data_IF_948584992625
#
_entry.id   IF_948584992625
#
_cell.length_a   1.000
_cell.length_b   1.000
_cell.length_c   1.000
_cell.angle_alpha   90.00
_cell.angle_beta   90.00
_cell.angle_gamma   90.00
#
_symmetry.space_group_name_H-M   'P 1'
#
loop_
_entity.id
_entity.type
_entity.pdbx_description
1 polymer ?
#
# COMPACT_ATOMS: atom_id res chain seq x y z
N UNK A 1 -23.39 51.34 -13.69
CA UNK A 1 -24.86 51.71 -12.70
C UNK A 1 -24.05 51.64 -10.82
N UNK A 2 -24.01 52.38 -10.38
CA UNK A 2 -23.16 51.74 -9.31
C UNK A 2 -24.60 51.75 -7.69
N UNK A 3 -23.87 50.86 -6.99
CA UNK A 3 -24.61 51.31 -5.70
C UNK A 3 -23.87 50.83 -4.96
N UNK A 4 -22.72 51.42 -4.32
CA UNK A 4 -21.82 51.49 -3.17
C UNK A 4 -22.97 51.04 -1.79
N UNK A 5 -21.66 50.82 -0.46
CA UNK A 5 -21.44 51.67 0.87
C UNK A 5 -22.50 50.63 1.94
N UNK A 6 -22.65 50.51 2.89
CA UNK A 6 -21.78 50.95 4.03
C UNK A 6 -21.47 49.69 4.97
N UNK A 7 -20.24 50.19 5.83
CA UNK A 7 -19.49 49.52 7.27
C UNK A 7 -20.73 49.65 8.38
N UNK A 8 -20.23 48.87 9.40
CA UNK A 8 -20.45 49.19 10.61
C UNK A 8 -19.99 48.17 11.59
N UNK A 9 -18.56 49.15 12.20
CA UNK A 9 -18.22 48.24 13.08
C UNK A 9 -18.57 48.44 14.47
N UNK A 10 -18.71 47.84 15.66
CA UNK A 10 -18.94 48.07 17.19
C UNK A 10 -18.20 47.52 18.03
N UNK A 11 -17.08 48.10 18.61
CA UNK A 11 -16.05 47.61 19.90
C UNK A 11 -16.89 47.62 20.86
N UNK A 12 -16.95 47.15 21.55
CA UNK A 12 -17.22 47.30 23.21
C UNK A 12 -16.26 47.28 24.35
N UNK A 13 -15.14 47.82 24.57
CA UNK A 13 -14.86 47.92 25.85
C UNK A 13 -15.51 48.06 27.07
N UNK A 14 -15.48 46.92 27.85
CA UNK A 14 -15.36 47.15 29.36
C UNK A 14 -14.11 47.25 30.07
N UNK A 15 -13.72 47.94 30.55
CA UNK A 15 -13.11 48.15 32.07
C UNK A 15 -13.47 47.77 33.57
N UNK A 16 -13.03 47.27 34.09
CA UNK A 16 -13.50 47.05 35.28
C UNK A 16 -12.33 47.31 36.66
N UNK A 17 -12.47 47.75 37.28
CA UNK A 17 -11.56 48.44 38.34
C UNK A 17 -10.98 47.78 39.26
N UNK A 18 -10.16 48.29 40.15
CA UNK A 18 -9.40 47.49 40.97
C UNK A 18 -10.17 48.10 42.50
N UNK A 19 -10.26 46.89 43.45
CA UNK A 19 -9.90 47.52 44.34
C UNK A 19 -9.36 46.61 45.65
N UNK A 20 -8.02 47.13 46.43
CA UNK A 20 -7.40 46.78 47.62
C UNK A 20 -7.87 46.95 48.76
N UNK A 21 -7.81 46.06 49.50
CA UNK A 21 -8.53 45.89 50.86
C UNK A 21 -7.00 45.18 51.56
N UNK A 22 -6.25 46.11 52.29
CA UNK A 22 -5.43 45.06 53.06
C UNK A 22 -6.04 44.82 54.65
N UNK A 23 -5.67 43.46 54.98
CA UNK A 23 -5.12 43.60 56.15
C UNK A 23 -4.61 42.51 56.88
N UNK A 24 -3.71 43.24 57.82
CA UNK A 24 -2.22 42.54 58.35
C UNK A 24 -2.74 41.49 59.13
N UNK A 25 -1.75 40.46 59.01
CA UNK A 25 -2.33 39.86 60.55
C UNK A 25 -1.09 38.79 60.41
N UNK A 26 0.09 38.54 61.55
CA UNK A 26 1.11 38.05 61.60
C UNK A 26 1.22 36.32 61.90
N UNK A 27 1.47 35.30 60.85
CA UNK A 27 1.71 34.00 61.68
C UNK A 27 2.15 33.57 60.71
N UNK A 28 3.40 33.32 61.48
CA UNK A 28 4.58 32.19 61.15
C UNK A 28 4.36 30.94 60.68
N UNK A 29 4.26 31.13 59.05
CA UNK A 29 4.65 29.74 58.36
C UNK A 29 5.94 29.06 58.10
N UNK A 30 5.85 27.60 58.43
CA UNK A 30 6.64 27.04 58.23
C UNK A 30 6.98 26.67 56.55
N UNK A 31 8.08 26.94 56.05
CA UNK A 31 8.33 26.82 54.85
C UNK A 31 8.64 25.13 54.72
N UNK A 32 7.49 24.74 54.83
CA UNK A 32 7.63 22.50 53.98
C UNK A 32 8.38 23.03 52.38
N UNK A 33 9.11 22.73 52.04
CA UNK A 33 9.80 22.89 50.64
C UNK A 33 9.17 21.36 49.88
N UNK A 34 7.97 21.49 49.26
CA UNK A 34 7.34 20.63 48.73
C UNK A 34 8.70 20.38 47.10
N UNK A 35 9.98 19.59 47.06
CA UNK A 35 10.24 19.41 46.16
C UNK A 35 9.53 19.02 44.77
N UNK A 36 8.85 19.77 43.85
CA UNK A 36 8.40 18.96 43.07
C UNK A 36 9.21 18.20 42.05
N UNK A 37 9.24 16.85 42.75
CA UNK A 37 9.91 16.17 41.00
C UNK A 37 9.24 16.66 39.88
N UNK A 38 10.30 16.55 39.14
CA UNK A 38 9.70 16.89 37.64
C UNK A 38 9.28 15.37 37.38
N UNK A 39 7.49 15.71 36.83
CA UNK A 39 6.91 14.32 36.65
C UNK A 39 8.13 13.81 35.14
N UNK A 40 8.56 13.23 35.01
CA UNK A 40 9.28 12.21 34.98
C UNK A 40 7.70 11.59 34.00
N UNK A 41 7.45 12.40 32.74
CA UNK A 41 6.54 11.63 31.90
C UNK A 41 7.44 10.61 31.04
N UNK A 42 7.23 9.64 30.90
CA UNK A 42 7.63 8.38 30.20
C UNK A 42 7.12 8.91 28.79
N UNK A 43 8.96 9.61 28.05
CA UNK A 43 8.42 9.13 26.78
C UNK A 43 7.55 8.36 26.25
N UNK A 44 6.34 8.72 25.13
CA UNK A 44 5.29 8.02 24.82
C UNK A 44 5.98 7.29 23.90
N UNK A 45 6.28 5.99 23.26
CA UNK A 45 7.07 5.32 22.55
C UNK A 45 6.72 6.15 21.19
N UNK A 46 7.90 6.62 20.75
CA UNK A 46 7.71 7.01 18.96
C UNK A 46 7.48 6.60 18.54
N UNK A 47 6.48 6.84 17.44
CA UNK A 47 5.57 6.54 16.10
C UNK A 47 7.20 6.14 15.44
N UNK A 48 6.75 5.10 14.34
CA UNK A 48 8.38 4.53 13.17
C UNK A 48 8.26 5.60 12.54
N UNK A 49 7.28 6.79 12.08
CA UNK A 49 7.85 7.71 11.14
C UNK A 49 8.50 8.71 11.45
N UNK A 50 8.58 8.85 13.00
CA UNK A 50 9.17 9.76 13.67
C UNK A 50 10.85 9.53 13.80
N UNK A 51 11.10 8.35 13.56
CA UNK A 51 12.50 7.71 13.56
C UNK A 51 12.92 8.05 11.80
N UNK A 52 12.36 8.17 11.12
CA UNK A 52 12.69 7.86 9.31
C UNK A 52 12.52 9.54 9.08
N UNK A 53 13.76 9.80 8.98
CA UNK A 53 13.95 11.70 8.19
C UNK A 53 14.40 11.22 7.12
N UNK A 54 15.49 9.96 6.92
CA UNK A 54 16.27 10.24 5.25
C UNK A 54 15.99 9.62 4.17
N UNK A 55 15.55 10.26 3.39
CA UNK A 55 15.51 9.29 1.95
C UNK A 55 16.27 9.04 0.98
N UNK A 56 16.94 7.66 0.43
CA UNK A 56 18.15 7.82 -0.25
C UNK A 56 17.72 7.26 -1.90
N UNK A 57 17.40 7.80 -2.81
CA UNK A 57 17.55 6.92 -4.04
C UNK A 57 18.71 6.03 -4.16
N UNK A 58 18.09 4.44 -4.27
CA UNK A 58 18.77 3.36 -4.78
C UNK A 58 19.34 3.36 -5.99
N UNK A 59 18.53 2.95 -6.67
CA UNK A 59 18.61 2.51 -8.01
C UNK A 59 17.23 2.59 -9.20
N UNK A 60 17.50 2.70 -10.30
CA UNK A 60 16.76 2.63 -11.53
C UNK A 60 16.00 1.58 -11.42
N UNK A 61 14.93 1.42 -11.58
CA UNK A 61 13.75 0.01 -12.17
C UNK A 61 13.95 -0.15 -13.83
N UNK A 62 14.34 0.84 -14.36
CA UNK A 62 14.09 0.97 -15.90
C UNK A 62 15.35 -0.87 -16.80
N UNK A 63 14.44 -1.77 -16.99
CA UNK A 63 15.39 -2.50 -17.74
C UNK A 63 16.25 -2.31 -19.26
N UNK A 64 16.78 -3.11 -19.56
CA UNK A 64 17.06 -2.92 -21.06
C UNK A 64 15.95 -2.46 -22.17
N UNK A 65 15.27 -3.35 -21.75
CA UNK A 65 14.06 -3.09 -22.95
C UNK A 65 12.64 -1.77 -22.57
N UNK A 66 13.12 -1.13 -21.88
CA UNK A 66 12.49 0.04 -21.07
C UNK A 66 11.07 0.17 -20.72
N UNK A 67 10.78 -0.96 -19.93
CA UNK A 67 9.79 -1.24 -18.81
C UNK A 67 9.38 -0.05 -17.73
N UNK A 68 8.89 0.28 -18.01
CA UNK A 68 9.03 1.51 -16.57
C UNK A 68 7.24 1.71 -15.24
N UNK A 69 7.60 2.58 -14.75
CA UNK A 69 6.65 2.52 -13.65
C UNK A 69 6.99 1.42 -12.49
N UNK A 70 7.48 1.11 -11.71
CA UNK A 70 7.38 0.63 -10.49
C UNK A 70 6.04 0.36 -9.66
N UNK A 71 5.78 -0.65 -9.41
CA UNK A 71 4.24 -0.95 -9.10
C UNK A 71 4.81 -1.73 -7.31
N UNK A 72 4.92 -2.84 -7.60
CA UNK A 72 5.64 -4.08 -6.73
C UNK A 72 6.71 -3.73 -6.31
N UNK A 73 6.93 -4.18 -4.94
CA UNK A 73 8.22 -4.29 -3.73
C UNK A 73 8.10 -5.10 -3.23
N UNK A 74 8.98 -6.30 -3.06
CA UNK A 74 9.30 -7.32 -2.23
C UNK A 74 10.78 -7.64 -1.74
N UNK A 75 10.87 -7.58 -0.29
CA UNK A 75 12.23 -7.90 0.70
C UNK A 75 12.13 -9.47 0.24
N UNK A 76 13.02 -10.11 -0.32
CA UNK A 76 13.18 -11.87 -0.57
C UNK A 76 13.61 -12.33 1.35
N UNK A 77 13.18 -13.35 1.49
CA UNK A 77 13.26 -13.93 2.71
C UNK A 77 14.10 -14.67 3.07
N UNK A 78 14.54 -15.21 1.89
CA UNK A 78 15.56 -16.44 1.74
C UNK A 78 16.76 -16.06 1.01
N UNK A 79 17.65 -16.64 0.21
CA UNK A 79 18.24 -16.89 -0.73
C UNK A 79 17.75 -18.11 -1.32
N UNK A 80 17.44 -18.08 -2.85
CA UNK A 80 17.45 -19.05 -3.24
C UNK A 80 17.50 -18.76 -5.07
N UNK A 81 17.96 -19.83 -6.23
CA UNK A 81 18.69 -19.27 -7.15
C UNK A 81 19.46 -18.10 -7.54
N UNK A 82 18.80 -17.39 -8.57
CA UNK A 82 19.76 -16.18 -8.57
C UNK A 82 19.81 -14.58 -7.44
N UNK A 83 18.25 -15.09 -6.39
CA UNK A 83 17.69 -14.11 -5.43
C UNK A 83 18.88 -14.50 -3.92
N UNK A 84 19.06 -13.34 -3.26
CA UNK A 84 19.85 -13.77 -2.09
C UNK A 84 18.87 -12.55 -1.31
N UNK A 85 19.06 -13.70 0.05
CA UNK A 85 17.87 -13.00 1.04
C UNK A 85 18.28 -11.85 1.31
N UNK A 86 17.63 -10.69 1.53
CA UNK A 86 17.07 -8.83 1.92
C UNK A 86 17.48 -8.51 0.28
N UNK A 87 18.02 -9.07 -0.63
CA UNK A 87 17.46 -8.41 -2.09
C UNK A 87 16.15 -7.95 -2.34
N UNK A 88 15.60 -6.88 -3.43
CA UNK A 88 14.60 -6.21 -3.48
C UNK A 88 13.79 -6.46 -4.70
N UNK A 89 13.31 -7.27 -4.82
CA UNK A 89 12.40 -7.62 -6.25
C UNK A 89 11.45 -6.03 -6.41
N UNK A 90 11.49 -5.99 -7.74
CA UNK A 90 10.74 -5.09 -7.98
C UNK A 90 9.97 -5.38 -9.44
N UNK A 91 8.91 -4.72 -9.57
CA UNK A 91 8.51 -4.79 -11.16
C UNK A 91 7.87 -4.32 -11.74
N UNK A 92 7.72 -3.50 -12.98
CA UNK A 92 7.29 -2.32 -13.80
C UNK A 92 6.01 -3.09 -14.36
N UNK A 93 5.01 -2.06 -14.17
CA UNK A 93 3.56 -2.04 -14.82
C UNK A 93 2.95 -1.71 -16.18
N UNK A 94 4.13 -0.57 -16.72
CA UNK A 94 4.01 -0.09 -17.76
C UNK A 94 5.48 -0.54 -18.97
N UNK A 95 4.69 -0.41 -20.27
CA UNK A 95 5.94 -1.07 -21.22
C UNK A 95 6.92 0.67 -21.55
N UNK A 96 7.81 0.47 -22.55
CA UNK A 96 8.76 1.45 -22.87
C UNK A 96 7.56 3.14 -23.39
N UNK A 97 6.09 2.79 -24.06
CA UNK A 97 5.66 3.28 -23.82
C UNK A 97 4.86 4.37 -23.11
N UNK A 98 5.34 4.18 -22.21
CA UNK A 98 4.52 4.10 -20.23
C UNK A 98 2.97 3.81 -20.54
N UNK A 99 2.55 3.02 -21.30
CA UNK A 99 1.10 2.25 -21.18
C UNK A 99 1.22 1.16 -20.23
N UNK A 100 -0.10 1.75 -19.23
CA UNK A 100 -0.44 0.99 -18.36
C UNK A 100 -0.62 -0.61 -18.37
N UNK A 101 -0.76 -1.86 -17.61
CA UNK A 101 -0.84 -2.80 -18.09
C UNK A 101 -0.24 -3.97 -19.18
N UNK A 102 1.27 -3.22 -19.19
CA UNK A 102 2.13 -3.57 -20.50
C UNK A 102 3.36 -4.26 -19.89
N UNK A 103 3.50 -3.80 -18.66
CA UNK A 103 5.10 -4.22 -18.66
C UNK A 103 5.41 -5.32 -18.38
N UNK A 104 6.46 -5.86 -18.49
CA UNK A 104 6.04 -8.00 -18.07
C UNK A 104 8.13 -7.82 -17.31
N UNK A 105 8.52 -6.92 -16.82
CA UNK A 105 10.05 -7.03 -16.13
C UNK A 105 9.73 -7.09 -14.53
N UNK A 106 10.68 -7.58 -14.25
CA UNK A 106 10.95 -7.86 -12.56
C UNK A 106 12.39 -7.38 -12.60
N UNK A 107 12.69 -6.48 -11.99
CA UNK A 107 14.56 -6.37 -11.37
C UNK A 107 14.32 -6.55 -9.93
N UNK A 108 15.81 -6.68 -9.88
CA UNK A 108 16.60 -7.77 -8.52
C UNK A 108 17.93 -6.91 -7.87
N UNK A 109 16.96 -5.77 -7.16
CA UNK A 109 18.27 -4.45 -6.61
C UNK A 109 18.83 -5.72 -5.39
N UNK A 110 20.04 -5.87 -4.93
CA UNK A 110 21.13 -6.10 -4.25
C UNK A 110 21.68 -5.44 -3.37
N UNK A 111 20.92 -4.72 -2.19
CA UNK A 111 21.46 -4.05 -1.22
C UNK A 111 22.63 -3.97 -0.83
N UNK A 112 23.91 -5.29 -0.64
CA UNK A 112 25.03 -5.16 -0.34
C UNK A 112 26.15 -4.90 -1.44
N UNK A 113 25.83 -5.19 -2.30
CA UNK A 113 26.60 -5.14 -3.95
C UNK A 113 25.92 -3.82 -4.43
N UNK A 114 24.98 -3.00 -4.41
CA UNK A 114 24.03 -2.09 -5.00
C UNK A 114 24.15 -2.14 -6.82
N UNK A 115 23.86 -3.55 -6.83
CA UNK A 115 23.77 -3.77 -8.46
C UNK A 115 22.29 -4.03 -8.25
N UNK A 116 21.46 -4.00 -9.55
CA UNK A 116 20.05 -3.91 -10.02
C UNK A 116 20.87 -4.89 -11.41
N UNK A 117 19.83 -5.85 -11.22
CA UNK A 117 19.91 -6.82 -12.70
C UNK A 117 18.35 -7.87 -12.63
N UNK A 118 18.26 -7.83 -14.00
CA UNK A 118 16.60 -8.16 -14.59
C UNK A 118 16.55 -9.83 -14.01
N UNK A 119 15.74 -9.59 -13.15
CA UNK A 119 15.50 -10.96 -12.32
C UNK A 119 14.36 -11.91 -13.57
N UNK A 120 13.49 -11.69 -14.12
CA UNK A 120 12.70 -12.19 -14.68
C UNK A 120 11.85 -10.94 -16.04
N UNK A 121 11.65 -11.36 -17.61
CA UNK A 121 11.09 -11.31 -18.16
C UNK A 121 9.74 -11.78 -18.53
N UNK A 122 8.33 -11.61 -18.92
CA UNK A 122 7.61 -12.76 -18.96
C UNK A 122 7.10 -12.37 -20.36
N UNK A 123 6.84 -13.37 -21.17
CA UNK A 123 5.79 -13.36 -22.51
C UNK A 123 4.78 -12.14 -22.25
N UNK A 124 4.91 -11.11 -22.92
CA UNK A 124 3.63 -10.74 -23.57
C UNK A 124 2.41 -11.47 -23.61
N UNK A 125 2.47 -12.30 -24.28
CA UNK A 125 1.15 -13.52 -24.87
C UNK A 125 1.22 -14.50 -24.01
N UNK A 126 0.67 -15.04 -22.96
CA UNK A 126 0.24 -15.99 -22.52
C UNK A 126 -0.88 -16.70 -22.79
N UNK A 127 -1.24 -18.07 -23.57
CA UNK A 127 -2.44 -18.03 -23.21
C UNK A 127 -3.55 -18.78 -22.09
N UNK A 128 -2.71 -19.25 -21.25
CA UNK A 128 -2.99 -19.56 -19.75
C UNK A 128 -3.29 -18.00 -19.00
N UNK A 129 -3.13 -17.28 -19.38
CA UNK A 129 -3.36 -15.79 -18.00
C UNK A 129 -4.14 -14.62 -19.58
N UNK A 130 -5.68 -14.63 -18.83
CA UNK A 130 -6.67 -14.14 -19.88
C UNK A 130 -6.30 -12.71 -20.06
N UNK A 131 -6.24 -12.15 -21.44
CA UNK A 131 -5.65 -10.74 -21.10
C UNK A 131 -3.93 -10.98 -21.74
N UNK A 132 -3.26 -11.90 -21.56
CA UNK A 132 -2.18 -11.65 -21.26
C UNK A 132 -1.02 -11.42 -19.87
N UNK A 133 -0.05 -10.55 -20.62
CA UNK A 133 0.97 -10.14 -19.29
C UNK A 133 1.02 -8.34 -19.01
N UNK A 134 0.47 -8.31 -18.07
CA UNK A 134 0.55 -6.59 -17.52
C UNK A 134 1.19 -6.89 -15.99
N UNK A 135 2.64 -6.55 -15.16
CA UNK A 135 2.60 -6.65 -14.03
C UNK A 135 2.11 -5.72 -12.72
N UNK A 136 1.45 -6.24 -11.52
CA UNK A 136 0.36 -5.39 -11.22
C UNK A 136 1.58 -5.36 -9.49
N UNK A 137 1.24 -4.42 -8.38
CA UNK A 137 1.77 -4.47 -7.20
C UNK A 137 1.33 -5.55 -6.52
N UNK A 138 1.15 -6.79 -6.88
CA UNK A 138 0.57 -8.31 -6.27
C UNK A 138 1.91 -8.87 -6.33
N UNK A 139 2.65 -9.08 -5.62
CA UNK A 139 3.81 -9.96 -5.46
C UNK A 139 4.30 -10.32 -4.08
N UNK A 140 4.93 -11.56 -4.35
CA UNK A 140 5.53 -12.10 -3.04
C UNK A 140 6.24 -13.01 -2.97
N UNK A 141 7.47 -13.25 -2.30
CA UNK A 141 8.32 -14.07 -2.66
C UNK A 141 8.21 -15.21 -1.57
N UNK A 142 8.17 -16.68 -1.65
CA UNK A 142 7.88 -17.74 -0.72
C UNK A 142 9.41 -17.98 -0.06
N UNK A 143 9.19 -18.68 0.95
CA UNK A 143 10.40 -19.45 1.64
C UNK A 143 11.05 -20.58 0.96
N UNK A 144 10.77 -20.98 0.39
CA UNK A 144 10.66 -22.14 -0.90
C UNK A 144 11.33 -21.43 -2.68
N UNK A 145 11.26 -20.21 -2.23
CA UNK A 145 12.33 -19.18 -3.27
C UNK A 145 11.23 -19.07 -4.46
N UNK A 146 10.07 -19.41 -5.06
CA UNK A 146 9.22 -19.23 -5.70
C UNK A 146 8.79 -18.16 -5.32
N UNK A 147 8.59 -16.97 -6.49
CA UNK A 147 7.84 -15.09 -6.82
C UNK A 147 6.33 -15.88 -7.06
N UNK A 148 5.33 -15.11 -6.93
CA UNK A 148 3.86 -15.29 -6.99
C UNK A 148 3.92 -13.76 -7.73
N UNK A 149 3.23 -13.61 -8.76
CA UNK A 149 2.87 -11.85 -9.06
C UNK A 149 1.93 -11.66 -9.80
N UNK A 150 1.30 -10.96 -9.82
CA UNK A 150 -0.18 -10.34 -10.25
C UNK A 150 -0.11 -9.93 -11.66
N UNK A 151 -1.28 -10.77 -12.41
CA UNK A 151 -0.81 -9.24 -14.05
C UNK A 151 -2.39 -9.20 -14.25
N UNK A 152 -2.68 -7.43 -14.42
CA UNK A 152 -3.52 -7.01 -14.81
C UNK A 152 -3.49 -6.61 -16.28
N UNK A 153 -2.98 -7.20 -17.50
CA UNK A 153 -3.00 -6.59 -18.62
C UNK A 153 -4.35 -5.82 -19.17
N UNK A 154 -3.35 -4.89 -20.23
CA UNK A 154 -3.92 -4.11 -21.41
C UNK A 154 -3.64 -3.84 -22.67
N UNK A 155 -4.24 -3.66 -23.75
CA UNK A 155 -3.50 -3.75 -25.41
C UNK A 155 -3.53 -1.98 -25.24
N UNK A 156 -3.83 -1.13 -24.53
CA UNK A 156 -3.64 0.23 -25.14
C UNK A 156 -3.40 1.07 -23.60
N UNK A 157 -3.30 0.79 -22.73
CA UNK A 157 -2.90 1.56 -21.65
C UNK A 157 -4.31 1.76 -20.61
N UNK A 158 -5.25 1.18 -21.42
CA UNK A 158 -6.82 1.53 -20.68
C UNK A 158 -7.45 0.17 -19.97
N UNK A 159 -8.19 0.93 -19.59
CA UNK A 159 -8.99 -0.44 -18.61
C UNK A 159 -10.36 -0.89 -19.65
N UNK A 160 -10.35 -0.21 -20.43
CA UNK A 160 -11.58 -0.57 -21.72
C UNK A 160 -11.07 -2.07 -22.29
N UNK A 161 -9.39 -2.14 -22.96
CA UNK A 161 -9.14 -3.38 -22.91
C UNK A 161 -8.22 -4.16 -22.32
N UNK A 162 -8.76 -4.33 -20.59
CA UNK A 162 -8.20 -4.98 -19.55
C UNK A 162 -8.66 -6.46 -19.60
N UNK A 163 -7.61 -6.93 -19.90
CA UNK A 163 -7.68 -8.98 -19.64
C UNK A 163 -8.35 -8.75 -17.70
N UNK A 164 -8.42 -10.42 -17.86
CA UNK A 164 -8.85 -10.27 -15.97
C UNK A 164 -7.75 -10.52 -15.83
N UNK A 165 -6.39 -11.23 -15.82
CA UNK A 165 -5.51 -11.51 -15.84
C UNK A 165 -5.23 -12.56 -15.15
N UNK A 166 -4.12 -12.96 -13.95
CA UNK A 166 -4.00 -14.13 -13.96
C UNK A 166 -2.56 -13.47 -12.34
N UNK A 167 -2.81 -14.83 -11.58
CA UNK A 167 -1.33 -15.26 -10.85
C UNK A 167 -0.58 -15.63 -11.57
N UNK A 168 0.65 -15.29 -11.57
CA UNK A 168 2.29 -16.04 -12.26
C UNK A 168 3.11 -16.48 -11.05
N UNK A 169 3.51 -17.86 -11.75
CA UNK A 169 4.77 -18.53 -10.34
C UNK A 169 5.61 -18.72 -11.31
N UNK A 170 6.86 -17.95 -10.79
CA UNK A 170 8.40 -17.69 -11.02
C UNK A 170 8.77 -18.63 -10.17
N UNK A 171 10.26 -19.54 -10.53
CA UNK A 171 10.97 -19.77 -9.83
C UNK A 171 11.76 -19.01 -9.41
N UNK A 172 13.08 -19.24 -8.69
CA UNK A 172 13.73 -18.29 -8.02
C UNK A 172 15.04 -18.12 -9.45
N UNK A 173 14.77 -18.73 -10.46
CA UNK A 173 15.75 -18.23 -11.16
C UNK A 173 15.19 -17.37 -12.53
N UNK A 174 14.10 -16.99 -12.15
CA UNK A 174 13.00 -15.66 -13.26
C UNK A 174 12.43 -16.56 -13.87
N UNK A 175 12.23 -18.03 -13.74
CA UNK A 175 11.72 -18.90 -14.94
C UNK A 175 10.09 -19.06 -14.59
N UNK A 176 9.20 -18.71 -15.43
CA UNK A 176 7.95 -18.94 -15.28
C UNK A 176 7.16 -20.67 -15.26
N UNK A 177 7.17 -20.70 -14.22
CA UNK A 177 6.88 -22.45 -13.94
C UNK A 177 5.27 -22.99 -13.99
N UNK A 178 4.19 -21.74 -14.02
CA UNK A 178 2.71 -22.11 -13.60
C UNK A 178 2.24 -20.56 -13.55
N UNK A 179 0.49 -20.97 -14.10
CA UNK A 179 -0.29 -19.97 -14.47
C UNK A 179 -1.53 -20.02 -13.88
N UNK A 180 -1.75 -19.24 -12.55
CA UNK A 180 -3.30 -19.14 -12.10
C UNK A 180 -3.97 -18.37 -12.89
N UNK A 181 -4.88 -19.27 -13.34
CA UNK A 181 -6.65 -18.33 -13.66
C UNK A 181 -7.75 -18.89 -13.13
N UNK A 182 -8.72 -17.91 -13.59
CA UNK A 182 -10.71 -18.84 -13.01
C UNK A 182 -11.25 -17.56 -12.80
N UNK A 183 -12.72 -17.52 -12.56
CA UNK A 183 -13.54 -16.57 -12.21
C UNK A 183 -13.07 -16.29 -10.98
N UNK A 184 -12.59 -16.30 -9.78
CA UNK A 184 -12.44 -15.89 -8.94
C UNK A 184 -10.76 -14.50 -8.62
N UNK A 185 -10.19 -14.65 -10.01
CA UNK A 185 -8.49 -13.82 -10.31
C UNK A 185 -9.55 -13.03 -11.26
N UNK A 186 -9.13 -12.03 -11.02
CA UNK A 186 -9.88 -10.72 -11.89
C UNK A 186 -9.37 -9.05 -11.41
N UNK A 187 -8.36 -9.04 -12.04
CA UNK A 187 -7.17 -7.80 -11.92
C UNK A 187 -6.79 -8.25 -10.55
N UNK A 188 -5.85 -8.72 -9.71
CA UNK A 188 -5.27 -9.21 -8.81
C UNK A 188 -4.18 -7.51 -8.87
N UNK A 189 -4.30 -7.37 -7.87
CA UNK A 189 -3.99 -5.51 -7.08
C UNK A 189 -3.56 -5.34 -5.75
N UNK A 190 -2.54 -4.82 -5.41
CA UNK A 190 -2.42 -3.91 -4.32
C UNK A 190 -1.36 -5.09 -3.68
N UNK A 191 0.13 -5.31 -2.90
CA UNK A 191 0.41 -6.03 -2.27
C UNK A 191 -0.18 -7.02 -1.60
N UNK A 192 0.45 -8.26 -2.17
CA UNK A 192 -0.12 -9.58 -0.87
C UNK A 192 0.37 -9.64 0.19
N UNK A 193 -0.45 -10.35 1.07
CA UNK A 193 0.24 -10.65 2.45
C UNK A 193 -0.32 -12.37 2.55
N UNK A 194 1.22 -13.19 2.96
CA UNK A 194 1.56 -14.39 2.91
C UNK A 194 1.96 -14.73 4.90
N UNK A 195 0.77 -16.09 4.83
CA UNK A 195 1.68 -17.20 5.90
C UNK A 195 2.57 -18.13 5.22
N UNK A 196 3.66 -18.47 5.59
CA UNK A 196 4.37 -18.96 5.11
C UNK A 196 4.74 -20.31 6.21
N UNK A 197 4.49 -21.12 5.86
CA UNK A 197 5.06 -22.32 6.34
C UNK A 197 6.10 -23.41 6.19
N UNK A 198 6.88 -22.74 4.57
CA UNK A 198 7.70 -23.54 4.21
C UNK A 198 6.81 -24.84 3.17
N UNK A 199 6.56 -26.10 3.84
CA UNK A 199 5.72 -26.69 2.60
C UNK A 199 4.21 -26.49 2.62
N UNK A 200 3.45 -25.41 3.05
CA UNK A 200 2.62 -25.05 2.56
C UNK A 200 2.38 -23.23 2.76
N UNK A 201 1.80 -22.34 2.40
CA UNK A 201 1.42 -21.27 2.06
C UNK A 201 -0.08 -21.09 1.95
N UNK A 202 -0.58 -19.85 3.29
CA UNK A 202 -1.88 -19.06 2.46
C UNK A 202 -1.45 -17.42 2.22
N UNK A 203 -2.02 -17.32 0.69
CA UNK A 203 -1.70 -16.22 0.31
C UNK A 203 -3.44 -15.71 0.52
N UNK A 204 -3.04 -13.98 0.48
CA UNK A 204 -4.06 -13.53 0.20
C UNK A 204 -4.16 -11.99 -0.58
N UNK A 205 -4.69 -12.26 -1.60
CA UNK A 205 -4.69 -10.58 -3.02
C UNK A 205 -6.14 -10.58 -2.70
N UNK A 206 -6.11 -9.12 -2.73
CA UNK A 206 -7.24 -7.90 -3.81
C UNK A 206 -7.76 -8.34 -5.17
N UNK A 207 -8.54 -8.26 -5.42
CA UNK A 207 -9.00 -8.46 -6.93
C UNK A 207 -9.71 -7.20 -6.87
N UNK A 208 -9.76 -6.12 -8.04
CA UNK A 208 -10.21 -5.22 -8.18
C UNK A 208 -10.67 -4.80 -9.64
N UNK A 209 -10.81 -6.48 -10.38
CA UNK A 209 -10.79 -5.79 -11.65
C UNK A 209 -12.36 -6.35 -12.38
N UNK A 210 -13.35 -6.73 -11.59
CA UNK A 210 -14.63 -7.39 -11.97
C UNK A 210 -15.65 -5.92 -12.48
N UNK A 211 -15.96 -6.59 -13.96
CA UNK A 211 -16.83 -5.73 -14.17
C UNK A 211 -16.93 -4.14 -14.24
N UNK A 212 -14.96 -4.02 -14.22
CA UNK A 212 -14.90 -2.58 -14.56
C UNK A 212 -15.00 -2.55 -15.85
N UNK A 213 -15.57 -1.16 -16.48
CA UNK A 213 -16.15 -0.62 -17.28
C UNK A 213 -14.84 0.18 -17.83
N UNK A 214 -14.78 0.93 -18.97
CA UNK A 214 -13.90 1.37 -19.96
C UNK A 214 -13.93 2.68 -19.05
N UNK A 215 -12.65 4.01 -18.66
CA UNK A 215 -12.80 5.12 -18.26
C UNK A 215 -14.01 6.11 -18.61
N UNK A 216 -14.54 5.60 -19.96
CA UNK A 216 -15.27 7.11 -20.50
C UNK A 216 -16.89 6.67 -20.06
N UNK A 217 -17.21 5.33 -19.49
CA UNK A 217 -18.15 5.32 -18.68
C UNK A 217 -17.89 5.69 -17.37
N UNK A 218 -19.18 6.97 -17.31
CA UNK A 218 -18.95 7.93 -16.16
C UNK A 218 -20.32 8.06 -15.24
N UNK A 219 -20.54 8.08 -14.44
CA UNK A 219 -21.93 8.01 -13.16
C UNK A 219 -21.50 9.90 -13.51
N UNK A 220 -23.26 9.66 -14.20
CA UNK A 220 -23.73 11.35 -14.17
C UNK A 220 -23.65 12.46 -13.01
N UNK A 221 -23.57 11.59 -11.80
CA UNK A 221 -24.06 12.48 -10.92
C UNK A 221 -22.09 12.70 -10.22
N UNK A 222 -22.02 12.24 -10.38
CA UNK A 222 -20.49 12.34 -9.54
C UNK A 222 -19.18 12.76 -10.87
N UNK A 223 -19.39 12.46 -12.24
CA UNK A 223 -18.60 13.12 -13.14
C UNK A 223 -16.89 11.87 -13.21
N UNK A 224 -17.53 10.91 -12.12
CA UNK A 224 -16.05 9.55 -12.49
C UNK A 224 -16.34 8.77 -13.26
N UNK A 225 -15.59 7.78 -13.47
CA UNK A 225 -15.61 6.37 -14.08
C UNK A 225 -16.94 6.28 -12.85
N UNK A 226 -17.57 4.65 -13.47
CA UNK A 226 -18.62 4.10 -12.82
C UNK A 226 -17.76 3.46 -11.99
N UNK A 227 -18.30 3.50 -10.05
CA UNK A 227 -17.87 1.91 -9.30
C UNK A 227 -18.90 1.11 -9.40
N UNK A 228 -18.36 0.11 -9.11
CA UNK A 228 -19.05 -1.32 -9.00
C UNK A 228 -18.36 -2.06 -7.83
N UNK A 229 -19.60 -2.38 -7.16
CA UNK A 229 -19.42 -3.04 -5.83
C UNK A 229 -19.13 -4.54 -5.76
N UNK A 230 -18.10 -4.95 -6.35
CA UNK A 230 -17.67 -6.19 -6.95
C UNK A 230 -16.25 -7.09 -6.58
N UNK A 231 -15.30 -5.87 -6.36
CA UNK A 231 -13.75 -6.31 -5.90
C UNK A 231 -13.88 -7.24 -4.43
N UNK A 232 -13.16 -8.27 -4.24
CA UNK A 232 -12.96 -9.12 -3.08
C UNK A 232 -11.62 -8.91 -2.62
N UNK A 233 -11.38 -9.73 -1.60
CA UNK A 233 -10.20 -10.23 -1.17
C UNK A 233 -10.35 -11.84 -1.44
N UNK A 234 -9.69 -12.81 -1.64
CA UNK A 234 -9.39 -13.94 -2.16
C UNK A 234 -8.00 -14.59 -1.47
N UNK A 235 -8.32 -15.24 -0.15
CA UNK A 235 -7.19 -16.98 0.18
C UNK A 235 -7.05 -17.78 -0.94
N UNK A 236 -6.05 -18.01 -0.89
CA UNK A 236 -5.43 -19.12 -1.72
C UNK A 236 -4.66 -20.01 -0.94
N UNK A 237 -4.76 -21.41 -0.49
CA UNK A 237 -3.91 -22.13 -0.13
C UNK A 237 -2.69 -22.79 -0.37
N UNK A 238 -2.17 -22.74 -0.36
CA UNK A 238 -1.00 -23.75 -1.38
C UNK A 238 -0.21 -25.08 -0.40
N UNK A 239 -0.05 -26.06 -1.15
CA UNK A 239 0.87 -27.20 -1.00
C UNK A 239 2.23 -26.70 -1.70
N UNK A 240 3.32 -26.70 -0.93
CA UNK A 240 4.16 -26.83 -1.32
C UNK A 240 5.93 -27.64 -1.49
N UNK A 241 5.26 -28.97 -1.99
CA UNK A 241 6.52 -30.37 -2.07
C UNK A 241 7.58 -30.10 -2.13
N UNK A 242 8.40 -30.01 -1.06
CA UNK A 242 10.00 -30.32 -1.57
C UNK A 242 10.41 -30.51 -2.69
N UNK A 243 10.87 -29.73 -3.47
CA UNK A 243 11.20 -29.88 -5.18
C UNK A 243 10.37 -29.90 -6.19
N UNK A 244 8.84 -29.46 -5.71
CA UNK A 244 8.01 -29.16 -6.40
C UNK A 244 7.80 -27.78 -6.34
N UNK A 245 7.21 -26.98 -7.81
CA UNK A 245 6.30 -26.13 -8.07
C UNK A 245 5.25 -25.73 -6.87
N UNK A 246 4.58 -24.58 -6.13
CA UNK A 246 3.43 -24.51 -5.33
C UNK A 246 2.20 -24.60 -6.26
N UNK A 247 1.44 -25.61 -5.70
CA UNK A 247 -0.19 -25.63 -5.86
C UNK A 247 -1.15 -25.17 -5.43
N UNK A 248 -1.94 -25.24 -5.80
CA UNK A 248 -3.40 -24.78 -5.16
C UNK A 248 -4.11 -25.70 -4.88
N UNK A 249 -4.40 -25.90 -3.28
CA UNK A 249 -5.08 -26.64 -2.84
C UNK A 249 -6.90 -26.20 -2.61
N UNK A 250 -6.67 -24.74 -2.08
CA UNK A 250 -8.01 -24.30 -1.92
C UNK A 250 -8.21 -22.92 -2.40
N UNK A 251 -9.28 -22.20 -2.90
CA UNK A 251 -9.56 -20.96 -3.19
C UNK A 251 -10.62 -20.69 -2.13
N UNK A 252 -10.82 -19.38 -1.66
CA UNK A 252 -12.16 -18.46 -0.76
C UNK A 252 -12.10 -17.27 -0.64
N UNK A 253 -13.08 -16.56 -1.29
CA UNK A 253 -13.52 -15.23 -1.46
C UNK A 253 -13.55 -15.14 0.36
N UNK A 254 -12.78 -14.40 0.76
CA UNK A 254 -13.11 -13.75 2.55
C UNK A 254 -13.50 -12.36 2.87
N UNK A 255 -13.51 -11.63 1.82
CA UNK A 255 -14.30 -10.52 1.83
C UNK A 255 -14.52 -10.17 0.37
N UNK A 256 -15.41 -9.15 0.23
CA UNK A 256 -16.17 -9.28 -0.76
C UNK A 256 -17.30 -7.64 -0.97
N UNK A 257 -18.04 -7.01 -1.95
CA UNK A 257 -18.95 -6.17 -2.01
C UNK A 257 -17.89 -4.84 -2.32
N UNK A 258 -16.57 -4.73 -2.42
CA UNK A 258 -15.55 -3.41 -2.15
C UNK A 258 -15.78 -2.73 -3.47
N UNK A 259 -15.95 -1.23 -3.16
CA UNK A 259 -15.98 -0.69 -4.35
C UNK A 259 -15.00 -0.53 -5.69
N UNK A 260 -14.80 -0.46 -6.63
CA UNK A 260 -13.82 -0.62 -7.65
C UNK A 260 -14.34 0.27 -8.74
N UNK A 261 -13.27 0.89 -9.28
CA UNK A 261 -13.51 1.71 -10.79
C UNK A 261 -12.40 2.14 -11.52
N UNK A 262 -12.25 2.34 -12.67
CA UNK A 262 -11.13 2.50 -13.79
C UNK A 262 -10.71 3.75 -13.16
N UNK A 263 -9.61 3.90 -13.90
CA UNK A 263 -8.60 5.34 -12.72
C UNK A 263 -7.74 5.27 -13.98
N UNK A 264 -7.19 6.85 -13.90
CA UNK A 264 -6.40 7.30 -15.13
C UNK A 264 -5.20 7.38 -14.62
N UNK A 265 -5.09 7.99 -13.54
CA UNK A 265 -3.67 7.72 -12.68
C UNK A 265 -2.92 6.66 -12.35
N UNK A 266 -3.70 5.32 -11.64
CA UNK A 266 -3.88 4.61 -11.08
C UNK A 266 -3.89 3.24 -11.82
N UNK A 267 -4.90 2.99 -12.84
CA UNK A 267 -5.51 2.01 -13.98
C UNK A 267 -6.49 1.89 -13.08
N UNK A 268 -6.21 0.69 -11.98
CA UNK A 268 -7.69 0.52 -11.44
C UNK A 268 -7.33 1.47 -9.81
N UNK A 269 -8.75 1.20 -8.92
CA UNK A 269 -8.93 1.60 -7.48
C UNK A 269 -10.16 0.86 -6.91
N UNK A 270 -9.75 0.28 -5.95
CA UNK A 270 -10.79 -0.77 -5.51
C UNK A 270 -9.71 -1.14 -3.55
N UNK A 271 -9.93 -1.83 -3.43
CA UNK A 271 -9.01 -2.79 -2.47
C UNK A 271 -7.83 -3.03 -2.69
N UNK A 272 -6.59 -2.71 -2.08
CA UNK A 272 -5.26 -3.02 -2.75
C UNK A 272 -4.39 -3.48 -1.86
N UNK A 273 -3.91 -2.84 -0.55
CA UNK A 273 -2.85 -3.04 -0.06
C UNK A 273 -3.31 -4.09 1.44
N UNK A 274 -2.23 -5.45 1.61
CA UNK A 274 -3.34 -6.29 2.52
C UNK A 274 -1.78 -6.03 3.70
N UNK A 275 -1.86 -6.21 4.93
CA UNK A 275 -1.26 -6.37 6.13
C UNK A 275 -1.86 -7.37 6.70
N UNK A 276 -0.81 -8.24 7.64
CA UNK A 276 -0.97 -9.10 8.31
C UNK A 276 -0.96 -8.68 9.94
N UNK A 277 -1.49 -8.70 10.52
CA UNK A 277 -1.45 -8.77 12.17
C UNK A 277 -1.23 -9.84 12.36
N UNK A 278 -0.52 -9.95 13.90
CA UNK A 278 -0.02 -10.84 14.73
C UNK A 278 -0.97 -12.05 15.21
N UNK A 279 -2.11 -11.12 15.55
CA UNK A 279 -3.46 -12.32 15.32
C UNK A 279 -4.21 -12.59 14.59
N UNK A 280 -3.78 -12.78 13.43
CA UNK A 280 -4.57 -13.64 11.99
C UNK A 280 -5.26 -12.41 11.63
N UNK A 281 -5.70 -11.15 11.96
CA UNK A 281 -6.34 -10.03 11.18
C UNK A 281 -5.67 -9.29 10.05
N UNK A 282 -6.58 -9.76 9.09
CA UNK A 282 -6.13 -9.15 7.64
C UNK A 282 -6.37 -7.82 7.80
N UNK A 283 -5.56 -7.00 7.87
CA UNK A 283 -5.81 -5.10 7.20
C UNK A 283 -6.32 -4.97 5.81
N UNK A 284 -6.70 -4.65 5.38
CA UNK A 284 -6.48 -4.14 3.57
C UNK A 284 -7.03 -2.51 3.56
N UNK A 285 -6.19 -2.05 2.45
CA UNK A 285 -6.49 -0.84 2.20
C UNK A 285 -7.40 -0.57 1.18
N UNK A 286 -8.49 0.19 1.23
CA UNK A 286 -9.98 0.59 0.55
C UNK A 286 -10.04 1.65 0.00
N UNK A 287 -8.78 2.01 -0.63
CA UNK A 287 -8.53 3.29 -1.60
C UNK A 287 -10.01 3.77 -2.20
N UNK A 288 -10.64 3.16 -2.83
CA UNK A 288 -12.15 3.99 -3.17
C UNK A 288 -12.46 4.50 -1.97
N UNK A 289 -12.73 3.86 -0.80
CA UNK A 289 -13.80 4.52 0.12
C UNK A 289 -12.64 5.32 1.29
N UNK A 290 -11.50 5.18 0.88
CA UNK A 290 -10.34 6.53 1.40
C UNK A 290 -10.13 5.99 2.80
N UNK A 291 -9.79 4.43 2.88
CA UNK A 291 -10.03 3.94 4.69
C UNK A 291 -9.25 2.71 4.72
N UNK A 292 -9.06 2.21 6.06
CA UNK A 292 -8.72 0.55 6.26
C UNK A 292 -9.46 0.05 7.09
N UNK A 293 -9.56 -1.11 6.37
CA UNK A 293 -10.84 -2.17 7.14
C UNK A 293 -9.89 -3.37 7.63
N UNK A 294 -10.50 -4.14 8.43
CA UNK A 294 -9.85 -5.14 9.28
C UNK A 294 -10.99 -6.22 9.08
N UNK A 295 -10.29 -7.77 8.41
CA UNK A 295 -11.07 -8.70 8.44
C UNK A 295 -10.62 -9.97 9.61
N UNK A 296 -11.22 -10.34 10.84
CA UNK A 296 -11.10 -11.45 11.59
C UNK A 296 -11.21 -12.68 10.67
N UNK A 297 -10.17 -13.69 11.79
CA UNK A 297 -9.81 -14.90 11.37
C UNK A 297 -9.37 -15.02 9.85
N UNK A 298 -8.70 -14.38 9.00
CA UNK A 298 -8.64 -14.50 7.42
C UNK A 298 -8.13 -15.80 6.98
N UNK A 299 -7.25 -16.55 8.01
CA UNK A 299 -6.81 -17.41 7.81
C UNK A 299 -7.89 -18.71 6.99
N UNK A 300 -8.78 -18.73 8.30
CA UNK A 300 -9.66 -20.01 8.92
C UNK A 300 -11.47 -19.49 8.24
N UNK A 301 -11.34 -18.44 7.56
CA UNK A 301 -13.25 -18.30 7.35
C UNK A 301 -13.41 -18.82 6.51
N UNK A 302 -14.54 -19.37 6.20
CA UNK A 302 -15.20 -20.51 4.72
C UNK A 302 -16.44 -19.05 4.68
N UNK A 303 -16.64 -17.75 4.84
CA UNK A 303 -17.62 -17.66 4.09
C UNK A 303 -16.83 -15.40 4.43
N UNK A 304 -17.47 -14.54 3.58
CA UNK A 304 -17.02 -13.39 3.48
C UNK A 304 -17.82 -12.59 4.55
N UNK A 305 -16.77 -11.41 5.03
CA UNK A 305 -16.96 -10.57 5.99
C UNK A 305 -17.50 -9.11 5.07
N UNK A 306 -17.91 -9.45 4.11
CA UNK A 306 -18.25 -8.34 3.58
C UNK A 306 -16.84 -7.07 3.25
N UNK A 307 -17.23 -6.34 3.40
CA UNK A 307 -16.10 -5.34 3.24
C UNK A 307 -15.00 -4.92 4.40
N UNK A 308 -15.49 -6.09 5.26
CA UNK A 308 -14.98 -5.63 7.03
C UNK A 308 -15.11 -4.88 7.81
N UNK A 309 -14.72 -4.58 9.15
CA UNK A 309 -14.70 -4.01 10.25
C UNK A 309 -13.78 -2.91 9.74
N UNK A 310 -14.25 -1.23 9.92
CA UNK A 310 -13.58 -0.23 9.53
C UNK A 310 -12.67 0.23 10.94
N UNK A 311 -11.17 0.22 10.17
CA UNK A 311 -10.31 0.64 11.54
C UNK A 311 -10.05 1.92 11.71
N UNK A 312 -10.13 2.99 10.35
CA UNK A 312 -9.83 4.56 10.06
C UNK A 312 -10.32 4.91 8.95
N UNK A 313 -10.55 6.03 8.55
CA UNK A 313 -11.24 7.03 7.63
C UNK A 313 -10.86 7.57 7.63
N UNK A 314 -10.55 8.45 5.86
CA UNK A 314 -10.39 9.91 5.66
C UNK A 314 -9.10 10.46 6.50
N UNK A 315 -9.25 11.64 6.67
CA UNK A 315 -8.18 12.19 7.65
C UNK A 315 -6.88 12.52 6.73
N UNK A 316 -5.95 11.94 7.47
CA UNK A 316 -4.62 12.08 6.62
C UNK A 316 -4.31 10.82 5.10
N UNK A 317 -5.29 9.90 5.32
CA UNK A 317 -5.73 9.11 3.81
C UNK A 317 -6.12 9.48 2.37
N UNK A 318 -5.50 9.42 1.92
CA UNK A 318 -5.93 9.81 0.26
C UNK A 318 -5.64 8.57 -0.33
N UNK A 319 -6.35 8.09 -0.71
CA UNK A 319 -6.36 6.55 -1.79
C UNK A 319 -5.24 6.39 -0.98
N UNK A 320 -5.54 5.27 -0.12
CA UNK A 320 -4.50 4.57 0.14
C UNK A 320 -3.84 3.36 -0.63
N UNK A 321 -2.91 3.07 -0.72
CA UNK A 321 -2.65 1.63 -1.59
C UNK A 321 -1.96 0.74 -0.93
N UNK A 322 -0.39 0.42 -1.44
CA UNK A 322 0.51 -0.31 -0.14
C UNK A 322 -0.15 -0.32 0.93
N UNK A 323 -0.05 -1.69 2.21
CA UNK A 323 -0.02 -1.55 3.24
C UNK A 323 0.58 -2.44 4.19
N UNK A 324 1.86 -2.22 5.39
CA UNK A 324 2.32 -3.17 5.60
C UNK A 324 2.20 -2.80 7.22
N UNK A 325 2.82 -4.12 8.09
CA UNK A 325 2.76 -4.28 9.24
C UNK A 325 3.65 -3.80 9.76
N UNK A 326 4.26 -2.64 10.88
CA UNK A 326 5.32 -2.50 11.28
C UNK A 326 5.63 -2.92 12.67
N UNK A 327 6.91 -3.42 12.46
CA UNK A 327 7.65 -4.00 13.83
C UNK A 327 7.13 -3.63 15.52
N UNK A 328 6.13 -2.31 15.53
CA UNK A 328 5.58 -1.67 16.82
C UNK A 328 3.91 -2.37 16.80
N UNK A 329 3.67 -3.22 15.59
CA UNK A 329 2.13 -3.26 15.90
C UNK A 329 1.35 -2.53 14.78
N UNK A 330 1.93 -0.92 14.82
CA UNK A 330 1.20 -0.37 13.57
C UNK A 330 1.41 -0.63 12.43
N UNK A 331 0.32 -0.01 11.70
CA UNK A 331 0.10 -0.23 10.04
C UNK A 331 0.91 1.26 9.44
N UNK A 332 1.78 0.76 8.08
CA UNK A 332 2.24 2.01 7.28
C UNK A 332 1.00 1.84 5.57
N UNK A 333 0.40 2.69 6.04
CA UNK A 333 -0.02 2.90 3.76
C UNK A 333 0.69 4.03 3.63
N UNK A 334 0.69 3.73 2.30
CA UNK A 334 1.10 5.05 1.06
C UNK A 334 0.14 5.50 0.58
N UNK A 335 -0.11 6.72 0.42
CA UNK A 335 -1.15 7.01 -0.14
C UNK A 335 -0.92 7.41 -2.34
N UNK A 336 -2.20 7.58 -2.87
CA UNK A 336 -1.22 7.72 -4.22
C UNK A 336 -2.03 9.04 -4.86
N UNK A 337 -2.40 9.79 -3.57
CA UNK A 337 -3.08 11.00 -4.36
C UNK A 337 -2.27 12.54 -3.84
N UNK A 338 -1.39 12.42 -2.59
CA UNK A 338 -0.67 13.12 -2.07
C UNK A 338 0.83 12.73 -1.80
N UNK A 339 1.54 11.75 -1.95
CA UNK A 339 2.96 11.10 -1.64
C UNK A 339 2.85 11.41 -0.37
N UNK A 340 2.17 10.83 0.34
CA UNK A 340 2.23 10.66 1.82
C UNK A 340 2.06 9.29 1.94
N UNK A 341 3.11 8.88 3.05
CA UNK A 341 2.89 7.66 4.23
C UNK A 341 2.19 7.89 5.30
N UNK A 342 1.09 7.17 5.35
CA UNK A 342 0.43 7.72 7.02
C UNK A 342 0.56 6.07 7.93
N UNK A 343 1.32 6.30 9.15
CA UNK A 343 1.50 5.62 10.23
C UNK A 343 -0.02 5.53 11.29
N UNK A 344 -0.58 4.42 11.13
CA UNK A 344 -2.08 4.22 11.45
C UNK A 344 -1.91 3.04 12.75
N UNK A 345 -2.25 3.09 14.04
CA UNK A 345 -2.45 2.70 15.07
C UNK A 345 -3.72 1.53 14.98
N UNK A 346 -3.72 0.62 14.45
CA UNK A 346 -5.09 -0.10 14.26
C UNK A 346 -6.25 -1.25 15.28
N UNK A 347 -5.13 -0.60 16.06
CA UNK A 347 -6.25 -0.93 17.60
C UNK A 347 -7.10 0.30 18.11
N UNK A 348 -6.55 1.44 18.40
CA UNK A 348 -6.94 2.54 18.56
C UNK A 348 -7.93 3.55 17.36
N UNK A 349 -7.42 2.84 15.59
CA UNK A 349 -7.72 3.70 14.93
C UNK A 349 -7.49 4.62 14.26
N UNK A 350 -6.27 4.80 15.07
CA UNK A 350 -5.97 6.37 15.17
C UNK A 350 -4.98 6.62 13.98
N UNK A 351 -4.77 7.71 12.99
CA UNK A 351 -3.69 7.99 12.20
C UNK A 351 -2.43 8.90 13.17
N UNK A 352 -1.48 8.63 13.33
CA UNK A 352 -0.56 8.85 14.28
C UNK A 352 0.06 9.95 13.39
N UNK A 353 1.02 9.61 12.72
CA UNK A 353 1.58 10.70 11.77
C UNK A 353 1.53 10.24 10.37
N UNK A 354 1.82 11.43 9.28
CA UNK A 354 2.06 11.63 7.90
C UNK A 354 3.22 12.17 7.51
N UNK A 355 3.96 11.54 7.09
CA UNK A 355 5.09 12.34 6.54
C UNK A 355 4.92 12.16 4.58
N UNK A 356 5.15 13.34 3.90
CA UNK A 356 5.34 13.82 2.68
C UNK A 356 6.57 12.78 2.17
N UNK A 357 6.46 11.56 1.15
CA UNK A 357 7.90 11.12 0.15
C UNK A 357 8.31 11.22 -0.40
N UNK A 358 7.15 11.23 -0.84
CA UNK A 358 7.25 12.17 -2.39
C UNK A 358 6.45 13.63 -2.64
N UNK A 359 7.13 14.95 -3.08
CA UNK A 359 6.81 16.34 -3.15
C UNK A 359 6.77 16.45 -4.31
N UNK A 360 6.98 15.66 -5.58
CA UNK A 360 6.63 16.11 -6.69
C UNK A 360 5.68 17.18 -7.17
N UNK A 361 6.57 18.77 -7.75
CA UNK A 361 5.26 19.61 -7.35
C UNK A 361 4.98 19.81 -9.45
N UNK A 362 4.94 19.38 -9.90
CA UNK A 362 4.49 18.87 -11.43
C UNK A 362 3.18 18.47 -11.40
N UNK A 363 2.82 17.89 -10.18
CA UNK A 363 1.61 17.04 -10.14
C UNK A 363 0.78 18.04 -8.93
N UNK A 364 -0.37 17.49 -9.51
CA UNK A 364 -1.62 18.25 -8.27
C UNK A 364 -3.05 17.54 -7.68
N UNK A 365 -2.79 17.48 -6.06
CA UNK A 365 -1.85 17.62 -5.35
C UNK A 365 -0.54 16.92 -6.05
N UNK A 366 0.61 17.67 -5.04
CA UNK A 366 2.04 17.31 -5.01
C UNK A 366 1.95 15.51 -5.00
N UNK A 367 2.69 15.09 -5.34
CA UNK A 367 3.07 13.64 -4.99
C UNK A 367 1.62 12.69 -5.98
N UNK A 368 0.69 13.25 -6.73
CA UNK A 368 -0.36 12.40 -7.14
C UNK A 368 -0.26 11.60 -7.84
N UNK A 369 -0.45 10.21 -7.77
CA UNK A 369 0.05 8.93 -8.75
C UNK A 369 1.10 8.46 -8.69
N UNK A 370 2.45 8.38 -7.60
CA UNK A 370 3.55 8.54 -8.19
C UNK A 370 3.84 7.51 -6.44
N UNK A 371 3.00 7.31 -5.49
CA UNK A 371 3.19 5.95 -4.57
C UNK A 371 2.24 4.69 -4.88
N UNK A 372 3.43 3.64 -5.03
CA UNK A 372 2.75 2.53 -5.07
C UNK A 372 3.09 1.40 -4.19
N UNK A 373 3.86 1.08 -4.52
CA UNK A 373 4.67 -0.31 -3.49
C UNK A 373 5.55 0.09 -2.67
N UNK A 374 5.26 -0.44 -1.19
CA UNK A 374 6.29 -0.33 -0.16
C UNK A 374 7.22 -1.46 0.26
N UNK A 375 7.72 -2.16 1.41
CA UNK A 375 8.32 -2.89 1.90
C UNK A 375 9.14 -2.75 3.09
N UNK A 376 9.01 -3.61 4.49
CA UNK A 376 9.89 -3.11 4.94
C UNK A 376 10.97 -3.83 5.07
N UNK A 377 11.98 -2.45 5.30
CA UNK A 377 13.67 -2.86 5.47
C UNK A 377 13.85 -4.70 6.58
N UNK A 378 14.81 -5.18 6.05
CA UNK A 378 15.20 -6.60 7.29
C UNK A 378 15.36 -5.82 8.70
N UNK A 379 16.07 -4.71 8.31
CA UNK A 379 16.22 -4.56 9.51
C UNK A 379 15.20 -4.23 10.90
N UNK A 380 14.05 -3.59 9.93
CA UNK A 380 12.62 -3.45 10.76
C UNK A 380 12.75 -1.70 11.16
N UNK A 381 13.88 -0.73 11.03
CA UNK A 381 13.98 0.45 11.56
C UNK A 381 13.81 1.08 10.35
N UNK A 382 13.21 1.04 9.37
CA UNK A 382 13.39 2.00 7.66
C UNK A 382 12.33 1.25 6.39
N UNK A 383 11.88 1.27 5.82
CA UNK A 383 11.10 0.86 4.52
C UNK A 383 11.79 1.46 3.27
N UNK A 384 11.47 0.42 2.35
CA UNK A 384 11.83 0.72 0.57
C UNK A 384 10.17 1.30 0.37
N UNK A 385 10.27 2.19 -0.72
CA UNK A 385 9.26 2.60 -1.71
C UNK A 385 9.71 2.71 -3.06
N UNK A 386 8.53 2.36 -3.92
CA UNK A 386 8.60 2.82 -5.28
C UNK A 386 8.35 4.09 -5.97
N UNK A 387 8.82 4.91 -6.75
CA UNK A 387 8.40 6.03 -7.20
C UNK A 387 8.54 6.08 -8.58
N UNK A 388 7.17 6.26 -9.29
CA UNK A 388 6.67 5.61 -10.24
C UNK A 388 7.13 6.85 -11.55
N UNK A 389 7.00 8.03 -11.38
CA UNK A 389 7.84 8.88 -12.16
C UNK A 389 8.63 9.19 -12.02
N UNK A 390 10.08 8.77 -11.24
CA UNK A 390 11.45 8.80 -11.46
C UNK A 390 11.68 7.72 -11.61
N UNK A 391 10.99 6.24 -11.75
CA UNK A 391 11.18 5.01 -11.85
C UNK A 391 12.54 4.45 -11.25
N UNK A 392 12.09 4.98 -9.79
CA UNK A 392 13.35 4.34 -8.88
C UNK A 392 12.83 4.22 -7.61
N UNK A 393 14.09 3.07 -6.89
CA UNK A 393 13.47 2.54 -5.28
C UNK A 393 14.21 3.54 -4.60
N UNK A 394 13.66 3.74 -3.55
CA UNK A 394 13.85 5.01 -2.43
C UNK A 394 14.21 4.09 -1.39
N UNK A 395 15.44 4.11 -0.34
CA UNK A 395 15.64 3.30 1.09
C UNK A 395 14.85 4.88 1.85
N UNK A 396 13.83 4.69 3.01
CA UNK A 396 13.56 5.92 3.97
C UNK A 396 14.03 4.82 5.33
N UNK A 397 15.12 5.97 5.92
CA UNK A 397 15.83 5.38 6.87
C UNK A 397 15.52 6.45 8.38
#
# INVERSE_FOLDING_TARGET
MDYLTRRAAVRICFAVRWSLAMLAGSGAALLAGALLAPDARADEPRGFLETVHKHVTLTSTVPDNGDQNPYAIVVAPVSAGKIQKDDVLIDNFNDLSNLQGLGTTIVDYNPASKQTTLFARLPRHLPQCPGGVGLTTAMVMLQSGYVIVGSTPSNDGTTSTKGNGCLLVLDANGQLVDTWAGADINGPWGNMAVIDHGATATLFVSMAGFDVPGPQVRDPATGFPVTIAKATVLRIELAIPPGQKPAIRSRTVIADGFGQRADRDVFLIGPTGLALGADGTLFVSDALANRIVAISDAATRTSSAGTGREVTKDGQLQRPLALIMLPNGHLLACNARNGKVVEVDPVAGKQLYAQWIDTNQAQSPPGNGDLFGIALRPDGKGFYYVEDDMNTVVEAR
#
